data_IF_714744293645
#
_entry.id   IF_714744293645
#
_cell.length_a   1.000
_cell.length_b   1.000
_cell.length_c   1.000
_cell.angle_alpha   90.00
_cell.angle_beta   90.00
_cell.angle_gamma   90.00
#
_symmetry.space_group_name_H-M   'P 1'
#
loop_
_entity.id
_entity.type
_entity.pdbx_description
1 polymer ?
#
# COMPACT_ATOMS: atom_id res chain seq x y z
N UNK A 1 2.21 14.50 36.84
CA UNK A 1 1.67 15.04 35.93
C UNK A 1 2.22 15.52 34.82
N UNK A 2 1.80 15.83 33.74
CA UNK A 2 2.19 16.06 32.43
C UNK A 2 2.96 15.04 31.42
N UNK A 3 3.00 14.84 30.60
CA UNK A 3 2.05 15.18 29.27
C UNK A 3 1.59 13.94 28.57
N UNK A 4 0.19 12.99 27.99
CA UNK A 4 -0.13 12.69 27.38
C UNK A 4 0.40 13.72 25.84
N UNK A 5 1.46 13.11 25.36
CA UNK A 5 1.33 13.79 23.78
C UNK A 5 -0.13 13.47 22.82
N UNK A 6 -0.71 14.19 22.58
CA UNK A 6 -1.25 13.96 20.74
C UNK A 6 -0.72 13.37 20.12
N UNK A 7 -0.61 12.01 20.06
CA UNK A 7 -0.04 11.05 19.30
C UNK A 7 -1.45 11.57 17.93
N UNK A 8 -0.96 12.01 17.29
CA UNK A 8 -2.14 12.04 15.59
C UNK A 8 -2.45 10.00 15.85
N UNK A 9 -3.36 9.62 15.40
CA UNK A 9 -3.49 8.42 16.29
C UNK A 9 -3.77 7.35 14.94
N UNK A 10 -2.33 7.30 14.47
CA UNK A 10 -1.51 6.19 13.55
C UNK A 10 -2.32 6.43 12.18
N UNK A 11 -2.92 7.75 12.20
CA UNK A 11 -3.89 7.86 10.72
C UNK A 11 -2.76 8.06 9.62
N UNK A 12 -3.56 6.97 8.51
CA UNK A 12 -2.87 7.11 7.39
C UNK A 12 -3.35 7.67 6.40
N UNK A 13 -2.18 8.83 5.67
CA UNK A 13 -2.27 9.80 4.55
C UNK A 13 -2.61 8.57 3.56
N UNK A 14 -3.07 8.42 2.45
CA UNK A 14 -3.23 8.08 0.95
C UNK A 14 -4.64 8.44 0.33
N UNK A 15 -3.18 8.88 -1.13
CA UNK A 15 -3.95 8.91 -2.25
C UNK A 15 -4.32 8.01 -3.28
N UNK A 16 -5.73 8.04 -3.39
CA UNK A 16 -5.30 7.11 -4.73
C UNK A 16 -5.21 7.51 -5.63
N UNK A 17 -4.54 6.75 -6.87
CA UNK A 17 -4.15 7.32 -8.39
C UNK A 17 -5.52 7.32 -9.43
N UNK A 18 -5.93 8.11 -9.70
CA UNK A 18 -6.92 8.32 -10.92
C UNK A 18 -6.07 8.41 -12.60
N UNK A 19 -4.78 9.15 -12.42
CA UNK A 19 -4.10 9.29 -13.16
C UNK A 19 -2.85 9.27 -13.47
N UNK A 20 -1.77 9.26 -14.44
CA UNK A 20 -0.37 8.77 -14.26
C UNK A 20 0.66 9.59 -13.03
N UNK A 21 0.01 10.19 -12.03
CA UNK A 21 0.85 11.41 -11.23
C UNK A 21 1.10 10.43 -9.96
N UNK A 22 1.63 9.28 -9.97
CA UNK A 22 2.16 8.23 -9.03
C UNK A 22 3.31 9.09 -8.44
N UNK A 23 4.10 9.99 -8.98
CA UNK A 23 5.44 10.46 -8.32
C UNK A 23 4.54 11.77 -7.14
N UNK A 24 3.44 12.01 -7.59
CA UNK A 24 2.88 13.13 -6.55
C UNK A 24 2.78 12.57 -5.28
N UNK A 25 1.58 11.50 -5.69
CA UNK A 25 0.79 10.45 -4.63
C UNK A 25 2.05 9.85 -3.85
N UNK A 26 3.02 9.67 -4.06
CA UNK A 26 4.48 9.24 -3.20
C UNK A 26 4.95 10.13 -2.52
N UNK A 27 5.53 11.34 -2.86
CA UNK A 27 6.08 12.54 -2.37
C UNK A 27 4.99 12.76 -0.88
N UNK A 28 3.96 12.82 -1.76
CA UNK A 28 2.54 13.02 -0.64
C UNK A 28 2.61 12.32 0.52
N UNK A 29 2.48 11.43 0.15
CA UNK A 29 2.68 9.88 0.81
C UNK A 29 3.79 9.88 2.26
N UNK A 30 4.83 9.85 1.19
CA UNK A 30 6.55 10.14 2.11
C UNK A 30 6.31 11.14 3.26
N UNK A 31 5.52 12.03 3.40
CA UNK A 31 5.34 13.38 4.13
C UNK A 31 4.34 13.53 5.04
N UNK A 32 3.47 12.02 4.50
CA UNK A 32 2.07 11.95 5.34
C UNK A 32 1.00 13.02 5.23
N UNK A 33 1.12 14.16 3.99
CA UNK A 33 -0.18 14.98 3.55
C UNK A 33 0.21 15.14 2.23
N UNK A 34 -1.03 16.37 1.92
CA UNK A 34 -1.10 17.02 0.43
C UNK A 34 -0.33 17.92 0.33
N UNK A 35 1.07 17.59 0.55
CA UNK A 35 1.86 19.13 0.76
C UNK A 35 2.37 19.41 -0.65
N UNK A 36 1.94 18.91 -1.99
CA UNK A 36 2.87 19.09 -3.28
C UNK A 36 1.20 18.45 -4.53
N UNK A 37 1.19 19.47 -5.41
CA UNK A 37 0.73 19.00 -6.49
C UNK A 37 0.63 18.78 -7.73
N UNK A 38 0.34 18.34 -9.05
CA UNK A 38 0.86 18.22 -10.17
C UNK A 38 1.94 19.39 -10.27
N UNK A 39 0.83 20.60 -10.41
CA UNK A 39 1.27 21.95 -10.85
C UNK A 39 2.85 22.01 -10.33
N UNK A 40 3.19 21.76 -8.88
CA UNK A 40 4.16 22.34 -8.05
C UNK A 40 5.43 21.09 -8.11
N UNK A 41 5.21 19.89 -8.55
CA UNK A 41 6.65 18.76 -9.03
C UNK A 41 6.48 19.47 -10.33
N UNK A 42 5.99 19.84 -11.77
CA UNK A 42 5.79 20.10 -12.90
C UNK A 42 6.44 21.62 -12.87
N UNK A 43 6.57 22.51 -11.40
CA UNK A 43 7.14 23.50 -11.63
C UNK A 43 8.64 23.27 -11.11
N UNK A 44 8.99 22.72 -10.47
CA UNK A 44 10.21 22.14 -9.64
C UNK A 44 10.90 21.69 -11.37
N UNK A 45 10.06 20.33 -11.91
CA UNK A 45 11.01 19.69 -13.14
C UNK A 45 11.50 20.96 -14.28
N UNK A 46 10.70 21.53 -14.02
CA UNK A 46 10.95 22.95 -15.20
C UNK A 46 11.86 23.74 -14.51
N UNK A 47 12.31 24.00 -13.42
CA UNK A 47 13.43 24.67 -12.78
C UNK A 47 14.75 23.85 -13.25
N UNK A 48 14.47 22.46 -12.60
CA UNK A 48 15.30 21.75 -12.88
C UNK A 48 16.15 21.68 -14.55
N UNK A 49 15.30 21.75 -15.54
CA UNK A 49 15.56 21.48 -16.59
C UNK A 49 16.34 23.06 -17.17
N UNK A 50 15.85 23.93 -16.59
CA UNK A 50 16.08 25.61 -16.99
C UNK A 50 17.75 25.44 -16.26
N UNK A 51 18.26 24.81 -15.03
CA UNK A 51 19.09 24.76 -14.53
C UNK A 51 20.18 23.94 -15.18
N UNK A 52 20.20 22.70 -15.54
CA UNK A 52 20.97 21.84 -16.44
C UNK A 52 21.10 22.92 -17.84
N UNK A 53 19.99 23.06 -18.53
CA UNK A 53 20.30 23.46 -19.58
C UNK A 53 21.60 24.84 -19.61
N UNK A 54 21.27 25.76 -18.48
CA UNK A 54 21.95 26.83 -18.09
C UNK A 54 23.70 26.39 -17.66
N UNK A 55 24.10 25.26 -17.17
CA UNK A 55 24.94 24.55 -17.03
C UNK A 55 25.84 24.15 -18.38
N UNK A 56 24.69 23.07 -19.08
CA UNK A 56 25.61 22.95 -20.22
C UNK A 56 25.82 24.11 -21.51
N UNK A 57 24.76 25.31 -21.63
CA UNK A 57 25.10 26.43 -22.22
C UNK A 57 26.65 27.40 -22.06
N UNK A 58 26.84 27.35 -20.65
CA UNK A 58 28.42 27.73 -19.92
C UNK A 58 29.24 26.81 -20.50
N UNK A 59 29.31 25.74 -20.89
CA UNK A 59 30.52 24.55 -21.55
C UNK A 59 30.44 24.49 -22.63
N UNK A 60 29.57 24.94 -23.78
CA UNK A 60 29.02 24.42 -25.20
C UNK A 60 29.10 25.48 -25.81
N UNK A 61 29.62 26.31 -26.61
CA UNK A 61 29.52 27.31 -27.74
C UNK A 61 29.05 27.18 -28.83
N UNK A 62 28.04 26.19 -29.03
CA UNK A 62 26.96 25.61 -30.07
C UNK A 62 25.48 25.26 -29.92
N UNK A 63 24.91 25.61 -30.83
CA UNK A 63 23.70 25.70 -31.35
C UNK A 63 22.86 24.23 -31.27
N UNK A 64 22.82 23.81 -30.13
CA UNK A 64 22.45 22.88 -30.00
C UNK A 64 21.07 23.19 -28.46
N UNK A 65 19.81 23.22 -28.81
CA UNK A 65 18.94 23.52 -28.05
C UNK A 65 17.82 22.10 -27.85
N UNK A 66 18.56 21.23 -27.12
CA UNK A 66 17.41 20.25 -27.09
C UNK A 66 15.87 20.59 -26.47
N UNK A 67 14.57 21.34 -27.00
CA UNK A 67 13.61 21.59 -26.36
C UNK A 67 12.64 21.00 -25.78
N UNK A 68 13.39 19.64 -25.71
CA UNK A 68 12.83 18.77 -25.01
C UNK A 68 12.81 18.76 -23.29
N UNK A 69 11.87 18.99 -22.74
CA UNK A 69 12.07 18.70 -20.96
C UNK A 69 12.46 17.07 -21.16
N UNK A 70 13.74 16.84 -20.08
CA UNK A 70 13.94 15.35 -19.58
C UNK A 70 13.16 14.91 -17.64
N UNK A 71 12.98 16.32 -16.90
CA UNK A 71 12.24 15.79 -16.19
C UNK A 71 11.27 15.65 -15.85
N UNK A 72 10.30 15.68 -16.41
CA UNK A 72 9.04 15.17 -17.07
C UNK A 72 7.83 14.76 -18.14
N UNK A 73 7.65 13.93 -18.31
CA UNK A 73 7.36 13.33 -19.50
C UNK A 73 6.32 14.06 -19.74
N UNK A 74 5.57 13.74 -20.95
CA UNK A 74 4.13 14.07 -21.43
C UNK A 74 3.08 13.44 -20.73
N UNK A 75 3.29 12.31 -20.12
CA UNK A 75 2.33 11.33 -19.71
C UNK A 75 2.27 11.53 -18.54
N UNK A 76 3.16 12.41 -17.33
CA UNK A 76 3.20 12.63 -16.59
C UNK A 76 3.74 11.67 -15.45
N UNK A 77 4.77 11.30 -15.84
CA UNK A 77 6.00 10.47 -15.47
C UNK A 77 7.01 11.76 -14.99
N UNK A 78 7.70 11.59 -13.91
CA UNK A 78 9.05 12.66 -13.10
C UNK A 78 10.04 11.74 -12.99
N UNK A 79 10.97 12.83 -13.12
CA UNK A 79 12.71 11.85 -12.86
C UNK A 79 12.59 12.24 -11.58
N UNK A 80 13.28 10.86 -10.75
CA UNK A 80 13.87 10.82 -8.96
C UNK A 80 14.32 12.33 -8.99
N UNK A 81 15.32 13.05 -9.77
CA UNK A 81 15.79 14.00 -9.42
C UNK A 81 14.03 15.52 -9.04
N UNK A 82 12.95 15.36 -9.07
CA UNK A 82 12.05 15.92 -9.21
C UNK A 82 11.71 15.52 -7.90
N UNK A 83 11.57 14.64 -7.71
CA UNK A 83 11.45 14.10 -6.01
C UNK A 83 12.44 14.17 -4.98
N UNK A 84 13.89 14.22 -5.35
CA UNK A 84 14.43 14.81 -4.49
C UNK A 84 14.52 15.72 -3.88
N UNK A 85 14.26 17.09 -5.30
CA UNK A 85 14.17 18.68 -5.09
C UNK A 85 13.11 18.56 -3.97
N UNK A 86 11.92 17.77 -4.43
CA UNK A 86 10.55 18.14 -3.33
C UNK A 86 10.78 17.71 -2.04
N UNK A 87 11.64 16.64 -1.83
CA UNK A 87 11.77 16.19 -0.21
C UNK A 87 13.41 16.86 0.14
N UNK A 88 13.74 17.71 -0.76
CA UNK A 88 15.42 18.48 -0.10
C UNK A 88 14.54 19.09 1.02
N UNK A 89 13.40 20.15 -0.07
CA UNK A 89 12.48 21.21 0.55
C UNK A 89 12.19 20.95 2.17
N UNK A 90 12.08 19.65 2.76
CA UNK A 90 11.67 18.77 3.85
C UNK A 90 12.95 18.80 5.05
N UNK A 91 14.26 18.82 4.27
CA UNK A 91 15.32 18.18 5.11
C UNK A 91 15.38 16.63 5.34
N UNK A 92 14.81 16.06 4.10
CA UNK A 92 14.71 14.79 3.49
C UNK A 92 15.82 14.98 2.67
N UNK A 93 16.35 13.48 2.37
CA UNK A 93 17.68 12.84 1.41
C UNK A 93 16.94 11.41 0.93
N UNK A 94 17.07 11.16 -0.35
CA UNK A 94 16.85 10.62 -1.63
C UNK A 94 18.05 9.69 -1.34
N UNK A 95 18.40 8.74 -0.88
CA UNK A 95 19.81 7.69 -0.97
C UNK A 95 19.38 6.34 -1.95
N UNK A 96 20.06 6.23 -3.01
CA UNK A 96 19.63 4.81 -3.60
C UNK A 96 20.19 3.84 -2.43
N UNK A 97 19.54 3.08 -2.44
CA UNK A 97 19.23 1.56 -1.76
C UNK A 97 20.75 0.96 -1.92
N UNK A 98 21.40 1.01 -2.69
CA UNK A 98 22.78 0.30 -3.25
C UNK A 98 24.08 1.24 -2.51
N UNK A 99 23.69 2.27 -2.26
CA UNK A 99 24.95 3.19 -1.89
C UNK A 99 25.08 2.61 -0.42
N UNK A 100 26.94 2.91 -0.46
CA UNK A 100 27.19 2.48 0.63
C UNK A 100 26.79 3.35 2.44
N UNK A 101 26.29 4.75 1.54
CA UNK A 101 25.49 5.43 3.06
C UNK A 101 23.91 4.61 3.34
N UNK A 102 23.64 3.68 2.36
CA UNK A 102 22.43 2.84 2.90
C UNK A 102 22.71 1.33 3.36
N UNK A 103 24.24 0.90 3.32
CA UNK A 103 24.40 -0.02 3.64
C UNK A 103 23.37 -0.59 5.03
N UNK A 104 23.50 0.03 6.32
CA UNK A 104 22.78 -0.51 7.73
C UNK A 104 21.03 -0.74 6.91
N UNK A 105 20.74 -0.39 6.06
CA UNK A 105 19.27 -0.16 5.79
C UNK A 105 19.10 -1.02 4.80
N UNK A 106 20.29 -1.92 4.43
CA UNK A 106 19.79 -3.54 3.91
C UNK A 106 20.33 -4.87 4.92
N UNK A 107 20.54 -4.23 5.55
CA UNK A 107 20.58 -5.46 6.77
C UNK A 107 18.87 -5.52 7.85
N UNK A 108 18.85 -4.19 8.25
CA UNK A 108 18.03 -3.88 9.20
C UNK A 108 17.24 -2.49 8.48
N UNK A 109 16.51 -2.86 7.39
CA UNK A 109 14.94 -2.14 6.96
C UNK A 109 14.24 -1.65 7.78
N UNK A 110 14.24 -1.94 9.17
CA UNK A 110 13.36 -2.03 10.29
C UNK A 110 13.57 -0.26 10.87
N UNK A 111 14.47 -0.15 10.68
CA UNK A 111 15.34 1.17 11.56
C UNK A 111 15.04 2.35 10.78
N UNK A 112 14.50 1.91 9.33
CA UNK A 112 14.72 3.32 9.05
C UNK A 112 12.85 3.89 8.93
N UNK A 113 12.63 4.60 8.05
CA UNK A 113 11.12 5.61 8.16
C UNK A 113 10.45 5.65 6.90
N UNK A 114 11.16 5.38 5.39
CA UNK A 114 10.41 5.11 4.74
C UNK A 114 11.32 5.02 3.21
N UNK A 115 10.66 4.25 2.47
CA UNK A 115 11.82 4.01 1.19
C UNK A 115 10.66 4.19 0.03
N UNK A 116 11.65 4.37 -1.03
CA UNK A 116 10.91 4.99 -2.93
C UNK A 116 10.90 3.82 -3.16
N UNK A 117 10.21 3.37 -4.44
CA UNK A 117 10.41 2.46 -5.39
C UNK A 117 9.76 2.79 -6.47
N UNK A 118 10.82 2.65 -7.29
CA UNK A 118 10.47 3.14 -9.07
C UNK A 118 10.84 1.89 -9.64
N UNK A 119 9.66 1.39 -10.80
CA UNK A 119 10.36 0.60 -11.98
C UNK A 119 9.36 0.95 -12.99
N UNK A 120 10.04 1.71 -14.42
CA UNK A 120 9.63 1.89 -15.27
C UNK A 120 8.97 3.24 -15.24
N UNK A 121 7.93 3.16 -14.96
CA UNK A 121 6.64 4.43 -14.88
C UNK A 121 6.16 4.64 -13.95
N UNK A 122 6.14 4.28 -12.68
CA UNK A 122 5.73 3.67 -11.58
C UNK A 122 6.34 3.99 -10.39
N UNK A 123 6.42 5.00 -9.45
CA UNK A 123 6.62 5.49 -8.17
C UNK A 123 5.48 5.06 -7.03
N UNK A 124 6.39 3.92 -5.99
CA UNK A 124 5.08 4.17 -4.79
C UNK A 124 6.17 4.53 -3.39
N UNK A 125 5.62 4.40 -2.62
CA UNK A 125 6.13 4.63 -1.26
C UNK A 125 6.00 3.42 -0.04
N UNK A 126 6.57 2.65 0.56
CA UNK A 126 6.72 2.15 1.54
C UNK A 126 7.25 3.08 2.68
N UNK A 127 6.26 3.10 3.47
CA UNK A 127 6.37 3.88 5.15
C UNK A 127 6.18 3.35 6.40
N UNK A 128 6.97 3.93 7.06
CA UNK A 128 6.81 3.53 8.76
C UNK A 128 5.74 4.87 9.09
N UNK A 129 4.71 4.20 9.58
CA UNK A 129 3.71 5.14 10.50
C UNK A 129 3.43 4.64 11.65
N UNK A 130 3.59 5.46 13.27
CA UNK A 130 3.35 4.90 14.31
C UNK A 130 3.70 3.09 14.59
N UNK A 131 5.17 3.18 13.77
CA UNK A 131 6.21 1.43 14.54
C UNK A 131 6.07 0.63 13.47
N UNK A 132 4.86 0.64 12.88
CA UNK A 132 4.17 -0.10 11.70
C UNK A 132 4.48 0.08 10.69
N UNK A 133 4.54 -0.92 9.47
CA UNK A 133 4.75 -0.20 7.91
C UNK A 133 3.91 -0.65 7.53
N UNK A 134 3.44 0.49 6.27
CA UNK A 134 2.67 0.25 4.83
C UNK A 134 3.31 0.63 3.62
N UNK A 135 2.58 -0.55 2.80
CA UNK A 135 2.33 -0.23 1.48
C UNK A 135 1.85 0.96 0.72
N UNK A 136 1.78 2.27 0.42
CA UNK A 136 1.39 3.26 -0.06
C UNK A 136 1.68 3.31 -1.89
N UNK A 137 1.13 2.09 -2.24
CA UNK A 137 0.91 2.06 -3.53
C UNK A 137 -0.54 3.11 -4.19
N UNK A 138 -0.46 4.13 -4.55
CA UNK A 138 -1.14 4.84 -5.09
C UNK A 138 -2.25 4.18 -5.85
N UNK A 139 -1.84 2.75 -6.74
CA UNK A 139 -3.10 2.13 -7.43
C UNK A 139 -4.02 0.94 -6.61
N UNK A 140 -3.25 1.20 -5.02
CA UNK A 140 -4.47 0.46 -3.96
C UNK A 140 -5.71 1.16 -3.78
N UNK A 141 -6.64 0.59 -2.79
CA UNK A 141 -7.95 1.68 -2.14
C UNK A 141 -7.33 2.10 -1.40
N UNK A 142 -6.87 1.30 -0.63
CA UNK A 142 -5.85 1.68 1.14
C UNK A 142 -4.40 1.67 1.16
N UNK A 143 -3.57 2.20 2.11
CA UNK A 143 -2.20 1.24 2.63
C UNK A 143 -2.39 -0.40 2.76
N UNK A 144 -1.41 -0.62 2.26
CA UNK A 144 -1.16 -2.23 2.65
C UNK A 144 -0.65 -2.31 3.90
N UNK A 145 -0.53 -2.95 5.00
CA UNK A 145 0.12 -3.53 6.51
C UNK A 145 1.35 -4.38 5.97
N UNK A 146 2.30 -4.14 6.58
CA UNK A 146 3.90 -4.88 6.54
C UNK A 146 3.74 -5.28 7.35
N UNK A 147 4.24 -6.30 7.65
CA UNK A 147 4.90 -6.92 9.10
C UNK A 147 5.99 -6.83 9.11
N UNK A 148 6.75 -6.86 10.19
CA UNK A 148 8.19 -6.74 10.02
C UNK A 148 8.94 -7.38 9.40
N UNK A 149 8.42 -8.82 9.63
CA UNK A 149 9.53 -10.12 9.01
C UNK A 149 9.10 -9.82 7.48
N UNK A 150 7.91 -9.56 7.09
CA UNK A 150 7.87 -9.29 5.32
C UNK A 150 8.77 -8.21 4.78
N UNK A 151 8.95 -7.15 5.62
CA UNK A 151 9.31 -5.78 4.62
C UNK A 151 10.89 -6.22 4.07
N UNK A 152 11.41 -6.99 4.69
CA UNK A 152 12.79 -7.26 4.12
C UNK A 152 12.98 -8.08 3.27
N UNK A 153 11.97 -9.29 3.26
CA UNK A 153 11.53 -9.89 2.23
C UNK A 153 11.36 -9.68 0.88
N UNK A 154 9.82 -8.48 0.81
CA UNK A 154 9.42 -7.91 0.36
C UNK A 154 10.36 -6.90 -0.27
N UNK A 155 11.17 -6.05 -0.12
CA UNK A 155 12.17 -5.41 -0.64
C UNK A 155 13.46 -5.94 -1.10
N UNK A 156 13.69 -7.20 -0.99
CA UNK A 156 14.84 -8.16 -1.31
C UNK A 156 13.99 -8.92 -3.02
N UNK A 157 12.44 -9.02 -2.91
CA UNK A 157 11.63 -9.44 -4.30
C UNK A 157 11.94 -8.47 -5.25
N UNK A 158 11.73 -6.80 -4.69
CA UNK A 158 11.73 -5.74 -5.45
C UNK A 158 12.68 -5.69 -6.01
N UNK A 159 13.83 -6.05 -5.50
CA UNK A 159 15.32 -5.89 -6.04
C UNK A 159 15.53 -6.86 -7.42
N UNK A 160 15.30 -8.19 -6.73
CA UNK A 160 15.09 -9.21 -8.03
C UNK A 160 14.24 -9.39 -9.11
N UNK A 161 13.35 -8.30 -8.92
CA UNK A 161 12.61 -7.73 -10.27
C UNK A 161 13.35 -6.74 -11.00
N UNK A 162 14.42 -5.95 -10.28
CA UNK A 162 14.96 -4.88 -10.98
C UNK A 162 14.10 -3.57 -10.32
N UNK A 163 13.70 -3.37 -9.41
CA UNK A 163 13.17 -2.01 -8.90
C UNK A 163 14.18 -1.42 -8.58
N UNK A 164 14.25 0.12 -8.85
CA UNK A 164 15.42 0.70 -8.28
C UNK A 164 14.53 1.39 -6.29
N UNK A 165 15.40 1.27 -5.36
CA UNK A 165 15.24 1.38 -4.25
C UNK A 165 15.80 2.50 -3.61
N UNK A 166 15.36 3.41 -3.30
CA UNK A 166 15.36 4.73 -2.50
C UNK A 166 15.47 4.88 -1.00
N UNK A 167 16.27 4.84 -0.46
CA UNK A 167 16.15 5.03 1.28
C UNK A 167 15.74 6.72 1.17
N UNK A 168 14.59 7.09 1.90
CA UNK A 168 14.76 7.96 2.39
C UNK A 168 14.64 8.85 3.79
N UNK A 169 15.52 9.69 4.24
CA UNK A 169 16.54 9.68 5.44
C UNK A 169 16.48 11.38 6.23
N UNK A 170 15.82 11.98 7.12
CA UNK A 170 15.79 12.92 7.40
C UNK A 170 14.64 13.21 8.50
N UNK A 171 14.37 14.46 8.57
CA UNK A 171 13.38 15.13 9.65
C UNK A 171 11.89 15.08 8.99
N UNK A 172 10.93 13.49 8.79
CA UNK A 172 9.59 13.30 8.74
C UNK A 172 8.50 14.49 9.10
N UNK A 173 8.02 15.29 8.61
CA UNK A 173 6.87 16.17 9.47
C UNK A 173 6.28 15.07 10.59
N UNK A 174 5.92 15.62 11.67
CA UNK A 174 5.29 14.57 13.11
C UNK A 174 4.29 15.38 13.48
N UNK A 175 3.91 16.45 13.29
CA UNK A 175 2.25 17.15 13.17
C UNK A 175 1.83 16.99 11.65
N UNK A 176 0.38 16.56 12.10
CA UNK A 176 0.00 16.28 10.50
C UNK A 176 -1.07 17.58 10.50
N UNK A 177 -0.77 18.72 9.49
CA UNK A 177 -1.74 19.83 9.28
C UNK A 177 -2.81 19.30 9.72
N UNK A 178 -3.79 19.07 9.58
CA UNK A 178 -4.97 18.58 9.21
C UNK A 178 -5.68 18.90 10.70
N UNK A 179 -6.28 20.00 10.82
CA UNK A 179 -8.37 19.91 11.38
C UNK A 179 -9.04 19.39 10.78
N UNK A 180 -9.70 18.15 11.36
CA UNK A 180 -10.16 16.99 11.14
C UNK A 180 -11.36 17.79 9.78
N UNK A 181 -11.88 19.47 9.58
CA UNK A 181 -12.78 20.04 8.72
C UNK A 181 -12.29 20.27 6.97
N UNK A 182 -11.11 19.78 7.17
CA UNK A 182 -10.34 19.29 5.90
C UNK A 182 -10.00 18.26 5.14
N UNK A 183 -10.61 17.18 5.46
CA UNK A 183 -10.31 15.99 5.54
C UNK A 183 -10.84 15.42 3.91
N UNK A 184 -11.34 15.71 3.55
CA UNK A 184 -11.73 16.14 1.69
C UNK A 184 -11.47 16.83 0.87
N UNK A 185 -10.10 17.64 0.75
CA UNK A 185 -9.77 18.30 0.02
C UNK A 185 -9.41 17.21 -1.38
N UNK A 186 -10.20 16.68 -2.13
CA UNK A 186 -10.55 16.02 -3.45
C UNK A 186 -9.13 15.31 -3.85
N UNK A 187 -7.86 15.19 -2.97
CA UNK A 187 -6.47 14.72 -3.48
C UNK A 187 -6.11 13.65 -2.87
N UNK A 188 -6.62 13.23 -1.36
CA UNK A 188 -6.46 12.21 -0.36
C UNK A 188 -7.34 11.98 0.38
N UNK A 189 -7.36 10.81 1.30
CA UNK A 189 -8.17 10.48 2.00
C UNK A 189 -7.25 10.12 3.79
N UNK A 190 -7.82 10.43 4.79
CA UNK A 190 -7.02 9.49 6.29
C UNK A 190 -7.92 8.36 6.50
N UNK A 191 -7.02 7.40 6.78
CA UNK A 191 -7.61 5.81 7.10
C UNK A 191 -7.35 5.98 8.13
N UNK A 192 -7.80 5.10 9.21
CA UNK A 192 -7.67 4.38 10.29
C UNK A 192 -6.52 3.32 9.72
N UNK A 193 -5.78 2.48 10.45
CA UNK A 193 -4.83 1.22 10.05
C UNK A 193 -6.30 0.13 10.02
N UNK A 194 -7.29 0.33 11.10
CA UNK A 194 -8.32 -0.94 10.76
C UNK A 194 -9.11 -0.90 10.01
N UNK A 195 -9.44 0.55 9.15
CA UNK A 195 -10.08 0.83 8.43
C UNK A 195 -9.05 0.62 6.89
N UNK A 196 -7.95 0.78 6.75
CA UNK A 196 -7.01 0.32 5.64
C UNK A 196 -6.88 -0.85 5.38
N UNK A 197 -6.96 -1.94 6.66
CA UNK A 197 -7.13 -3.24 6.35
C UNK A 197 -8.19 -3.95 5.94
N UNK A 198 -9.52 -3.54 6.66
CA UNK A 198 -10.95 -3.73 6.04
C UNK A 198 -10.90 -3.48 4.88
N UNK A 199 -10.69 -2.62 4.43
CA UNK A 199 -10.73 -2.00 2.67
C UNK A 199 -9.94 -2.87 2.06
N UNK A 200 -8.31 -3.36 2.40
CA UNK A 200 -7.60 -4.36 1.76
C UNK A 200 -7.90 -5.95 1.54
N UNK A 201 -8.88 -5.97 2.50
CA UNK A 201 -9.47 -7.57 2.65
C UNK A 201 -10.54 -7.08 1.51
N UNK A 202 -11.43 -6.63 1.96
CA UNK A 202 -12.56 -6.67 0.53
C UNK A 202 -12.19 -6.36 -0.49
N UNK A 203 -11.21 -5.60 -1.05
CA UNK A 203 -10.91 -5.59 -2.47
C UNK A 203 -9.99 -6.58 -2.70
N UNK A 204 -9.17 -7.46 -1.56
CA UNK A 204 -8.97 -8.79 -2.15
C UNK A 204 -10.11 -9.88 -2.20
N UNK A 205 -11.02 -9.79 -1.84
CA UNK A 205 -12.05 -10.94 -2.02
C UNK A 205 -13.16 -10.89 -2.82
N UNK A 206 -13.38 -9.26 -3.45
CA UNK A 206 -13.85 -9.20 -4.23
C UNK A 206 -12.82 -9.10 -5.70
N UNK A 207 -12.03 -9.21 -5.81
CA UNK A 207 -10.97 -9.99 -7.17
C UNK A 207 -11.15 -11.58 -7.19
N UNK A 208 -11.37 -12.32 -5.76
CA UNK A 208 -11.41 -13.69 -6.22
C UNK A 208 -12.85 -14.22 -5.92
N UNK A 209 -14.03 -13.68 -6.04
CA UNK A 209 -15.02 -13.56 -6.26
C UNK A 209 -15.56 -13.43 -7.81
N UNK A 210 -15.22 -12.85 -8.86
CA UNK A 210 -15.66 -13.11 -10.14
C UNK A 210 -15.41 -14.28 -11.03
N UNK A 211 -16.50 -15.02 -11.26
CA UNK A 211 -16.26 -16.33 -12.26
C UNK A 211 -16.71 -15.13 -13.80
N UNK A 212 -15.87 -15.25 -14.29
CA UNK A 212 -15.76 -14.62 -15.62
C UNK A 212 -16.54 -13.94 -16.25
N UNK A 213 -15.43 -12.97 -16.59
CA UNK A 213 -16.60 -11.29 -17.16
C UNK A 213 -15.50 -11.22 -18.55
N UNK A 214 -15.83 -11.13 -19.91
CA UNK A 214 -15.28 -10.87 -21.11
C UNK A 214 -14.22 -9.37 -21.22
N UNK A 215 -13.06 -9.84 -22.27
CA UNK A 215 -12.07 -9.06 -22.76
C UNK A 215 -13.23 -7.68 -22.94
N UNK A 216 -12.63 -6.23 -22.33
CA UNK A 216 -12.22 -5.12 -22.36
C UNK A 216 -10.77 -4.64 -22.08
N UNK A 217 -10.04 -4.02 -23.22
CA UNK A 217 -9.03 -3.31 -22.79
C UNK A 217 -8.65 -2.15 -22.45
N UNK A 218 -8.17 -2.40 -20.99
CA UNK A 218 -7.70 -1.82 -20.24
C UNK A 218 -6.03 -2.29 -20.10
N UNK A 219 -5.09 -1.60 -20.59
CA UNK A 219 -3.73 -2.18 -20.57
C UNK A 219 -3.29 -1.83 -19.53
N UNK A 220 -3.81 -2.46 -18.27
CA UNK A 220 -3.49 -2.70 -16.70
C UNK A 220 -2.06 -3.81 -16.65
N UNK A 221 -1.32 -3.28 -17.16
CA UNK A 221 0.33 -4.92 -17.19
C UNK A 221 -0.10 -6.11 -16.50
N UNK A 222 0.12 -6.92 -17.13
CA UNK A 222 -0.51 -8.32 -16.20
C UNK A 222 0.60 -8.31 -15.24
N UNK A 223 1.94 -8.29 -15.23
CA UNK A 223 3.15 -8.12 -14.64
C UNK A 223 3.18 -8.50 -13.37
N UNK A 224 2.46 -7.41 -12.62
CA UNK A 224 2.11 -7.08 -11.27
C UNK A 224 1.52 -7.57 -10.11
N UNK A 225 0.52 -8.86 -11.42
CA UNK A 225 -0.79 -9.91 -9.88
C UNK A 225 0.95 -11.03 -9.40
N UNK A 226 2.01 -11.02 -9.81
CA UNK A 226 2.93 -12.35 -9.59
C UNK A 226 3.94 -11.64 -8.38
N UNK A 227 3.73 -10.47 -7.57
CA UNK A 227 4.34 -10.79 -6.17
C UNK A 227 3.43 -10.87 -5.28
N UNK A 228 3.07 -11.47 -5.33
CA UNK A 228 2.12 -12.47 -3.81
C UNK A 228 2.75 -14.00 -3.40
N UNK A 229 3.92 -13.90 -2.21
CA UNK A 229 4.05 -15.29 -2.00
C UNK A 229 2.38 -15.66 -1.68
N UNK A 230 2.33 -17.26 -1.77
CA UNK A 230 0.92 -17.40 -1.51
C UNK A 230 1.10 -17.61 0.31
N UNK A 231 0.94 -16.92 0.70
CA UNK A 231 0.35 -16.98 1.99
C UNK A 231 -0.66 -18.20 2.46
N UNK A 232 0.19 -19.72 2.68
CA UNK A 232 0.03 -20.22 3.41
C UNK A 232 -0.80 -19.99 4.69
N UNK A 233 -2.02 -20.18 5.30
CA UNK A 233 -2.89 -19.98 6.13
C UNK A 233 -3.68 -18.76 6.31
N UNK A 234 -4.97 -18.61 6.14
CA UNK A 234 -6.08 -19.19 7.06
C UNK A 234 -7.38 -19.78 6.66
N UNK A 235 -7.55 -20.12 5.49
CA UNK A 235 -8.88 -21.07 4.98
C UNK A 235 -9.04 -21.94 5.45
N UNK A 236 -8.07 -22.78 6.43
CA UNK A 236 -8.92 -24.00 6.60
C UNK A 236 -10.20 -23.85 8.33
N UNK A 237 -10.16 -22.59 8.69
CA UNK A 237 -10.69 -22.44 10.20
C UNK A 237 -12.19 -22.32 9.65
N UNK A 238 -12.59 -22.05 8.98
CA UNK A 238 -14.22 -21.67 8.36
C UNK A 238 -14.60 -22.87 8.03
N UNK A 239 -14.39 -23.76 6.82
CA UNK A 239 -14.83 -25.06 6.77
C UNK A 239 -14.63 -26.26 7.39
N UNK A 240 -13.49 -26.02 8.41
CA UNK A 240 -12.96 -27.27 9.45
C UNK A 240 -14.60 -26.77 10.65
N UNK A 241 -14.69 -25.16 10.84
CA UNK A 241 -15.56 -25.05 11.95
C UNK A 241 -17.03 -25.38 11.14
N UNK A 242 -17.38 -25.20 10.12
CA UNK A 242 -18.92 -25.79 9.82
C UNK A 242 -18.56 -27.35 9.70
N UNK A 243 -17.81 -28.25 9.00
CA UNK A 243 -17.91 -29.17 9.42
C UNK A 243 -17.61 -30.03 10.90
N UNK A 244 -17.19 -29.41 11.86
CA UNK A 244 -17.16 -29.97 13.17
C UNK A 244 -18.62 -29.45 13.59
N UNK A 245 -19.20 -28.40 13.26
CA UNK A 245 -20.48 -27.70 13.96
C UNK A 245 -21.58 -28.53 12.62
N UNK A 246 -21.53 -29.19 11.89
CA UNK A 246 -22.41 -29.55 11.02
C UNK A 246 -22.32 -31.71 11.44
N UNK A 247 -21.11 -31.77 11.90
CA UNK A 247 -21.30 -33.30 12.59
C UNK A 247 -21.86 -33.61 14.33
N UNK A 248 -21.81 -31.98 15.17
CA UNK A 248 -22.53 -32.41 16.03
C UNK A 248 -23.89 -31.67 15.83
N UNK A 249 -24.67 -31.04 14.92
CA UNK A 249 -25.78 -31.39 14.30
C UNK A 249 -26.41 -32.77 14.10
N UNK A 250 -25.72 -33.16 13.34
CA UNK A 250 -26.08 -34.68 12.60
C UNK A 250 -25.99 -35.67 13.96
N UNK A 251 -25.49 -35.62 14.39
CA UNK A 251 -25.66 -36.47 16.06
C UNK A 251 -26.49 -36.06 16.76
N UNK A 252 -26.92 -34.71 16.81
CA UNK A 252 -27.87 -34.35 17.67
C UNK A 252 -29.38 -34.81 16.94
N UNK A 253 -29.43 -34.89 15.78
CA UNK A 253 -30.56 -35.53 14.70
C UNK A 253 -31.01 -37.12 15.26
N UNK A 254 -30.15 -37.69 14.96
CA UNK A 254 -29.99 -38.92 15.08
C UNK A 254 -30.43 -39.06 16.59
N UNK A 255 -29.75 -38.77 17.69
CA UNK A 255 -30.77 -39.08 18.84
C UNK A 255 -31.87 -38.87 19.19
N UNK A 256 -32.01 -37.59 18.70
CA UNK A 256 -33.64 -36.89 18.41
C UNK A 256 -34.30 -38.30 17.91
N UNK A 257 -34.25 -38.36 16.76
CA UNK A 257 -35.42 -39.69 15.91
C UNK A 257 -34.88 -41.22 16.65
N UNK A 258 -33.89 -41.37 17.16
CA UNK A 258 -34.04 -42.43 18.17
C UNK A 258 -34.75 -42.68 19.21
N UNK A 259 -35.02 -41.67 19.78
CA UNK A 259 -35.81 -40.97 21.55
C UNK A 259 -37.12 -40.93 20.98
N UNK A 260 -37.55 -40.37 19.67
CA UNK A 260 -38.63 -40.21 19.16
C UNK A 260 -39.45 -41.66 18.51
N UNK A 261 -38.53 -42.78 18.31
CA UNK A 261 -38.62 -44.02 18.31
C UNK A 261 -39.26 -44.98 19.10
N UNK A 262 -38.54 -44.78 20.11
CA UNK A 262 -38.80 -45.82 21.50
C UNK A 262 -39.56 -45.54 22.24
N UNK A 263 -39.98 -43.92 22.29
CA UNK A 263 -41.19 -43.55 23.00
C UNK A 263 -42.41 -43.30 21.81
N UNK A 264 -42.84 -43.85 20.83
CA UNK A 264 -43.93 -44.40 20.33
C UNK A 264 -44.62 -45.72 20.14
N UNK A 265 -43.39 -46.57 20.86
CA UNK A 265 -43.53 -48.09 20.84
C UNK A 265 -43.89 -48.36 21.91
N UNK A 266 -43.72 -47.73 22.87
CA UNK A 266 -44.04 -47.95 24.11
C UNK A 266 -45.50 -47.42 24.56
N UNK A 267 -46.31 -46.45 24.03
CA UNK A 267 -47.48 -46.15 23.92
C UNK A 267 -48.58 -47.22 23.33
N UNK A 268 -48.17 -47.87 22.06
CA UNK A 268 -49.04 -49.20 21.49
C UNK A 268 -49.05 -50.47 22.16
N UNK A 269 -48.38 -50.73 23.31
CA UNK A 269 -47.98 -51.92 23.87
C UNK A 269 -49.00 -52.20 25.43
N UNK A 270 -49.53 -50.68 25.79
CA UNK A 270 -50.22 -50.45 26.53
C UNK A 270 -51.62 -50.41 26.82
N UNK A 271 -52.35 -50.66 25.67
CA UNK A 271 -53.73 -50.63 25.65
C UNK A 271 -54.28 -52.15 25.26
N UNK A 272 -53.08 -53.27 25.01
CA UNK A 272 -54.03 -54.51 24.87
C UNK A 272 -54.31 -55.51 25.74
N UNK A 273 -54.35 -54.88 27.30
CA UNK A 273 -54.45 -55.73 28.32
C UNK A 273 -55.68 -55.24 29.14
N UNK A 274 -57.04 -55.41 29.36
CA UNK A 274 -58.20 -55.09 29.87
C UNK A 274 -58.80 -56.33 29.26
#
# INVERSE_FOLDING_TARGET
MGGGGTSDGGMLYHEVQESKLCAVHCVNTVLQGPFFSEFDLAAMASDLDRTERQMMLGAVTGDFLPEQSHNVSLDGDFSIQVLEKALEVWDLQVIPLNSPVAEPAQFDPELESAFICHLRDHWFCIRKVNGEWYNFDSLYAAPEHFSKFYLSAYLDSLKGFGWSIFLVKGNFPKECPITFSEASNGYGQWLSPEDAERITKSCNSALRSRPGASQSQHHSNPRLQHVQPEILSDNEDEDLKAAIAASLIDSTQEIKTEASITENENKNSNEAKA
#
